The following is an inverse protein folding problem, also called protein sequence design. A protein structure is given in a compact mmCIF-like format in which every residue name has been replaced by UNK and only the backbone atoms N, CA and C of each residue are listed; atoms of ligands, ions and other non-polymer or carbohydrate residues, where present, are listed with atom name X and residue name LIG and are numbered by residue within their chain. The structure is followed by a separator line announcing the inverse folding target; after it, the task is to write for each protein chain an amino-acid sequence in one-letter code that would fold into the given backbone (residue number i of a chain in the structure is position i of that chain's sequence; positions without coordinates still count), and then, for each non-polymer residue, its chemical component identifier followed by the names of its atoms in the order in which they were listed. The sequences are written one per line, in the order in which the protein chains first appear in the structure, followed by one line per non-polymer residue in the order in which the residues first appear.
data_IF_396368231655
#
_entry.id   IF_396368231655
#
_cell.length_a   1.000
_cell.length_b   1.000
_cell.length_c   1.000
_cell.angle_alpha   90.00
_cell.angle_beta   90.00
_cell.angle_gamma   90.00
#
_symmetry.space_group_name_H-M   'P 1'
#
loop_
_entity.id
_entity.type
_entity.pdbx_description
1 polymer ?
#
# COMPACT_ATOMS: atom_id res chain seq x y z
N UNK A 1 13.05 -21.19 1.35
CA UNK A 1 12.87 -19.80 1.91
C UNK A 1 13.86 -19.13 2.35
N UNK A 2 14.03 -18.35 1.10
CA UNK A 2 15.84 -17.70 1.72
C UNK A 2 15.82 -16.50 2.78
N UNK A 3 16.35 -16.77 3.67
CA UNK A 3 16.37 -16.06 4.70
C UNK A 3 16.63 -14.27 4.70
N UNK A 4 17.27 -14.08 3.34
CA UNK A 4 17.46 -13.00 3.13
C UNK A 4 16.46 -12.07 2.60
N UNK A 5 15.64 -12.77 1.85
CA UNK A 5 14.51 -12.50 0.54
C UNK A 5 13.05 -11.94 2.03
N UNK A 6 13.07 -12.87 2.84
CA UNK A 6 12.27 -12.31 4.42
C UNK A 6 12.88 -11.22 4.66
N UNK A 7 13.86 -11.04 5.04
CA UNK A 7 14.74 -10.01 5.58
C UNK A 7 14.77 -8.78 5.00
N UNK A 8 14.69 -8.19 3.15
CA UNK A 8 14.13 -7.55 2.61
C UNK A 8 12.81 -7.42 2.36
N UNK A 9 12.07 -8.12 2.27
CA UNK A 9 10.58 -8.23 2.13
C UNK A 9 10.21 -6.95 3.54
N UNK A 10 10.98 -7.37 4.79
CA UNK A 10 10.39 -6.62 5.42
C UNK A 10 11.06 -4.98 5.35
N UNK A 11 12.19 -5.39 5.15
CA UNK A 11 13.39 -3.69 5.52
C UNK A 11 12.58 -2.93 4.33
N UNK A 12 12.19 -3.41 3.30
CA UNK A 12 11.27 -2.68 2.18
C UNK A 12 9.60 -2.52 2.31
N UNK A 13 9.22 -3.42 3.15
CA UNK A 13 7.71 -3.27 3.89
C UNK A 13 8.01 -2.18 5.17
N UNK A 14 8.49 -2.25 5.62
CA UNK A 14 8.61 -0.67 6.50
C UNK A 14 8.75 0.35 6.64
N UNK A 15 8.46 1.25 4.89
CA UNK A 15 7.85 2.79 4.89
C UNK A 15 6.60 1.94 5.29
N UNK A 16 5.81 1.57 4.37
CA UNK A 16 4.20 1.54 4.41
C UNK A 16 3.95 1.17 6.27
N UNK A 17 4.54 -0.16 6.46
CA UNK A 17 4.14 -0.76 8.48
C UNK A 17 4.18 0.99 8.94
N UNK A 18 5.51 2.18 8.99
CA UNK A 18 5.56 3.06 9.78
C UNK A 18 4.47 4.14 9.40
N UNK A 19 3.90 4.16 7.84
CA UNK A 19 3.15 5.16 7.61
C UNK A 19 1.75 4.70 8.53
N UNK A 20 1.35 3.28 8.15
CA UNK A 20 0.17 2.89 9.12
C UNK A 20 0.24 3.33 10.13
N UNK A 21 1.06 3.23 11.22
CA UNK A 21 1.59 3.49 12.56
C UNK A 21 1.41 5.08 12.79
N UNK A 22 2.12 5.84 11.93
CA UNK A 22 1.79 7.22 11.97
C UNK A 22 0.49 8.04 11.84
N UNK A 23 -0.19 7.22 11.26
CA UNK A 23 -1.79 7.97 11.02
C UNK A 23 -3.04 7.05 11.64
N UNK A 24 -2.67 5.73 12.60
CA UNK A 24 -3.46 4.97 12.93
C UNK A 24 -4.22 5.61 14.45
N UNK A 25 -3.60 6.67 14.84
CA UNK A 25 -4.93 7.42 15.57
C UNK A 25 -4.94 8.76 15.12
N UNK A 26 -4.92 8.95 13.87
CA UNK A 26 -5.22 10.49 13.00
C UNK A 26 -6.78 10.24 13.16
N UNK A 27 -7.51 10.87 13.89
CA UNK A 27 -9.04 10.96 13.22
C UNK A 27 -9.49 11.54 11.67
N UNK A 28 -8.38 12.42 11.20
CA UNK A 28 -8.33 13.47 10.31
C UNK A 28 -9.00 13.33 9.00
N UNK A 29 -9.48 13.78 7.89
CA UNK A 29 -9.49 13.44 6.76
C UNK A 29 -8.27 13.33 5.78
N UNK A 30 -7.12 13.67 6.19
CA UNK A 30 -5.62 13.79 5.83
C UNK A 30 -5.28 12.56 5.78
N UNK A 31 -5.75 11.60 7.00
CA UNK A 31 -5.03 10.13 7.35
C UNK A 31 -5.81 9.15 6.20
N UNK A 32 -7.26 9.58 5.73
CA UNK A 32 -7.63 8.67 4.49
C UNK A 32 -6.79 8.99 3.34
N UNK A 33 -6.42 10.27 3.35
CA UNK A 33 -5.47 10.37 1.78
C UNK A 33 -4.48 9.75 1.81
N UNK A 34 -3.59 10.08 3.07
CA UNK A 34 -2.29 9.11 3.33
C UNK A 34 -2.36 7.65 3.28
N UNK A 35 -3.20 7.20 3.71
CA UNK A 35 -3.45 5.74 3.89
C UNK A 35 -3.68 4.81 2.27
N UNK A 36 -4.50 5.86 1.28
CA UNK A 36 -4.81 5.45 -0.10
C UNK A 36 -3.50 5.29 -0.73
N UNK A 37 -2.87 6.64 -0.35
CA UNK A 37 -1.50 6.99 -1.21
C UNK A 37 -0.56 6.02 -0.99
N UNK A 38 -0.82 5.32 0.42
CA UNK A 38 0.50 4.03 0.90
C UNK A 38 0.10 2.93 0.06
N UNK A 39 -1.42 2.80 0.47
CA UNK A 39 -1.51 1.45 -0.49
C UNK A 39 -1.22 1.38 -1.82
N UNK A 40 -1.74 2.66 -2.89
CA UNK A 40 -1.39 2.63 -3.95
C UNK A 40 0.27 2.46 -4.71
N UNK A 41 0.91 3.20 -3.37
CA UNK A 41 2.87 3.00 -3.52
C UNK A 41 2.82 1.90 -3.18
N UNK A 42 2.28 0.98 -2.42
CA UNK A 42 2.47 -0.50 -1.93
C UNK A 42 2.30 -1.32 -3.36
N UNK A 43 0.79 -0.99 -3.90
CA UNK A 43 1.02 -2.17 -5.03
C UNK A 43 1.51 -1.59 -6.22
N UNK A 44 2.23 -0.27 -6.86
CA UNK A 44 3.33 -0.23 -7.22
C UNK A 44 4.65 -1.20 -6.69
N UNK A 45 5.10 -1.10 -5.61
CA UNK A 45 6.08 -1.58 -4.64
C UNK A 45 5.81 -3.03 -5.25
N UNK A 46 4.96 -4.00 -5.17
CA UNK A 46 4.73 -5.38 -5.60
C UNK A 46 5.02 -5.95 -7.37
N UNK A 47 4.76 -4.48 -8.10
CA UNK A 47 5.08 -4.94 -9.78
C UNK A 47 6.89 -4.82 -9.43
N UNK A 48 7.57 -3.66 -9.22
CA UNK A 48 8.75 -3.47 -9.33
C UNK A 48 10.08 -4.31 -8.30
N UNK A 49 9.17 -4.79 -7.10
CA UNK A 49 10.47 -5.57 -6.19
C UNK A 49 11.23 -6.30 -6.96
N UNK A 50 10.68 -7.54 -7.71
CA UNK A 50 11.78 -8.37 -8.91
C UNK A 50 13.02 -7.49 -9.03
N UNK A 51 13.01 -6.32 -9.25
CA UNK A 51 13.98 -5.64 -9.58
C UNK A 51 15.58 -5.56 -8.65
N UNK A 52 14.59 -5.62 -6.97
CA UNK A 52 15.80 -5.32 -5.77
C UNK A 52 16.21 -6.54 -5.78
N UNK A 53 15.22 -7.49 -5.55
CA UNK A 53 15.66 -9.52 -5.24
C UNK A 53 13.98 -9.90 -5.37
N UNK A 54 14.57 -11.40 -6.01
CA UNK A 54 13.41 -12.19 -6.04
C UNK A 54 13.10 -13.42 -4.81
N UNK A 55 11.67 -12.88 -4.73
CA UNK A 55 11.14 -13.82 -3.75
C UNK A 55 10.45 -15.35 -4.36
N UNK A 56 11.54 -16.22 -4.25
CA UNK A 56 11.08 -17.58 -4.52
C UNK A 56 9.77 -18.35 -3.40
N UNK A 57 9.36 -17.87 -2.74
CA UNK A 57 8.74 -18.00 -1.71
C UNK A 57 6.99 -17.99 -2.15
N UNK A 58 7.13 -16.84 -3.22
CA UNK A 58 5.60 -16.71 -3.77
C UNK A 58 5.47 -16.98 -5.16
N UNK A 59 4.20 -17.79 -5.51
CA UNK A 59 3.84 -17.77 -7.17
C UNK A 59 4.28 -16.57 -8.28
N UNK A 60 4.46 -16.64 -9.41
CA UNK A 60 4.79 -15.37 -10.13
C UNK A 60 4.10 -14.62 -10.47
N UNK A 61 2.72 -14.91 -10.28
CA UNK A 61 1.84 -14.03 -10.93
C UNK A 61 0.94 -13.06 -9.27
N UNK A 62 1.73 -13.54 -8.07
CA UNK A 62 1.07 -13.24 -6.02
C UNK A 62 1.11 -11.76 -6.52
N UNK A 63 2.63 -11.57 -6.91
CA UNK A 63 2.48 -9.40 -6.41
C UNK A 63 1.72 -9.03 -7.67
N UNK A 64 1.63 -9.30 -8.77
CA UNK A 64 0.55 -8.99 -9.61
C UNK A 64 -0.51 -8.56 -9.03
N UNK A 65 -1.24 -9.72 -7.89
CA UNK A 65 -2.51 -10.19 -7.89
C UNK A 65 -2.80 -8.87 -6.51
N UNK A 66 -1.73 -8.75 -5.96
CA UNK A 66 -1.48 -7.88 -4.59
C UNK A 66 -1.62 -6.37 -4.80
N UNK A 67 -0.74 -6.06 -5.92
CA UNK A 67 -0.44 -4.67 -6.62
C UNK A 67 -2.52 -4.59 -7.04
N UNK A 68 -3.03 -5.32 -7.54
CA UNK A 68 -4.32 -5.11 -7.77
C UNK A 68 -5.43 -4.86 -6.67
N UNK A 69 -4.78 -5.74 -5.71
CA UNK A 69 -6.36 -5.20 -4.64
C UNK A 69 -5.71 -4.11 -3.78
N UNK A 70 -4.13 -3.78 -3.71
CA UNK A 70 -3.67 -2.21 -3.37
C UNK A 70 -3.87 -0.88 -3.92
N UNK A 71 -4.30 -0.88 -5.30
CA UNK A 71 -4.80 0.03 -5.65
C UNK A 71 -6.28 0.13 -5.98
N UNK A 72 -6.87 -0.95 -5.62
CA UNK A 72 -8.41 -0.90 -5.59
C UNK A 72 -8.75 -0.53 -4.43
N UNK A 73 -8.31 -1.20 -3.30
CA UNK A 73 -8.14 -0.12 -1.58
C UNK A 73 -8.43 1.43 -1.82
N UNK A 74 -6.72 1.60 -2.17
CA UNK A 74 -6.57 3.29 -2.51
C UNK A 74 -7.11 3.70 -3.32
N UNK A 75 -8.06 3.49 -4.42
CA UNK A 75 -8.71 4.18 -5.22
C UNK A 75 -10.26 4.05 -4.30
N UNK A 76 -10.91 3.37 -3.69
CA UNK A 76 -11.55 3.25 -2.87
C UNK A 76 -11.88 3.81 -2.07
N UNK A 77 -11.08 4.02 -0.64
CA UNK A 77 -10.69 5.39 0.10
C UNK A 77 -10.17 6.45 -0.52
N UNK A 78 -10.31 7.40 -1.63
CA UNK A 78 -9.94 8.37 -2.39
C UNK A 78 -11.46 8.65 -2.85
N UNK A 79 -12.29 7.71 -3.40
CA UNK A 79 -13.52 8.16 -3.61
C UNK A 79 -14.45 8.26 -2.35
N UNK A 80 -13.79 7.48 -1.35
CA UNK A 80 -14.86 7.35 -0.02
C UNK A 80 -14.38 9.03 0.74
N UNK A 81 -13.51 9.38 0.33
CA UNK A 81 -12.66 10.97 0.86
C UNK A 81 -13.48 12.04 0.00
N UNK A 82 -13.93 11.45 -1.39
CA UNK A 82 -14.44 12.52 -1.94
C UNK A 82 -15.89 13.01 -1.86
N UNK A 83 -16.74 11.50 -1.80
CA UNK A 83 -18.06 11.56 -1.72
C UNK A 83 -18.39 12.13 0.20
N UNK A 84 -17.55 12.02 0.87
CA UNK A 84 -17.81 12.34 2.43
C UNK A 84 -17.52 13.68 2.49
N UNK A 85 -16.11 14.28 1.67
CA UNK A 85 -15.89 15.17 2.26
C UNK A 85 -15.73 16.64 1.86
N UNK A 86 -15.56 15.75 0.20
CA UNK A 86 -15.33 16.77 -0.52
C UNK A 86 -16.64 17.76 -1.10
N UNK A 87 -17.90 17.02 -1.28
CA UNK A 87 -19.00 17.57 -1.38
C UNK A 87 -19.38 18.88 -0.72
N UNK A 88 -18.59 19.75 -0.63
CA UNK A 88 -19.61 20.80 -0.86
C UNK A 88 -19.91 21.48 -1.76
N UNK A 89 -21.41 20.96 -1.96
CA UNK A 89 -22.46 21.79 -2.50
C UNK A 89 -22.12 23.16 -2.46
N UNK A 90 -22.13 23.89 -3.81
CA UNK A 90 -22.08 25.70 -3.61
C UNK A 90 -23.31 25.92 -3.03
#
# INVERSE_FOLDING_TARGET
MDGPAVLYELLYGLPFIMTGLLVWRMRSKKALIIVALAWMSHGFYDFYHDHFFLNPGVFNWYPAFCAIVDVTVGVYLLIYYKCVFSNKII
#
